data_IF_347335806354
#
_entry.id   IF_347335806354
#
_cell.length_a   1.000
_cell.length_b   1.000
_cell.length_c   1.000
_cell.angle_alpha   90.00
_cell.angle_beta   90.00
_cell.angle_gamma   90.00
#
_symmetry.space_group_name_H-M   'P 1'
#
loop_
_entity.id
_entity.type
_entity.pdbx_description
1 polymer ?
#
# COMPACT_ATOMS: atom_id res chain seq x y z
N UNK A 1 13.91 31.12 13.96
CA UNK A 1 13.42 30.96 12.42
C UNK A 1 13.18 29.44 12.08
N UNK A 2 12.27 29.11 11.45
CA UNK A 2 11.56 28.16 11.14
C UNK A 2 12.41 27.94 9.72
N UNK A 3 13.49 26.61 10.33
CA UNK A 3 14.33 26.20 9.26
C UNK A 3 13.43 25.50 8.04
N UNK A 4 13.06 26.11 7.28
CA UNK A 4 12.61 25.58 5.90
C UNK A 4 13.58 25.16 5.02
N UNK A 5 13.12 24.22 4.30
CA UNK A 5 13.72 23.60 3.00
C UNK A 5 13.55 24.24 1.45
N UNK A 6 14.10 24.97 1.15
CA UNK A 6 14.08 25.34 -0.36
C UNK A 6 13.83 24.35 -1.15
N UNK A 7 13.27 23.99 -2.22
CA UNK A 7 12.54 22.05 -3.25
C UNK A 7 12.21 23.06 -4.59
N UNK A 8 13.58 22.95 -5.32
CA UNK A 8 13.13 23.27 -6.58
C UNK A 8 12.88 21.67 -7.31
N UNK A 9 11.88 22.12 -8.08
CA UNK A 9 11.02 20.28 -8.87
C UNK A 9 11.04 21.11 -10.51
N UNK A 10 11.24 20.48 -10.92
CA UNK A 10 11.36 20.35 -12.57
C UNK A 10 10.59 19.05 -12.92
N UNK A 11 10.17 19.21 -14.30
CA UNK A 11 9.51 18.18 -14.70
C UNK A 11 9.19 18.46 -16.31
N UNK A 12 9.56 17.37 -17.46
CA UNK A 12 9.19 17.44 -18.71
C UNK A 12 8.33 17.05 -19.38
N UNK A 13 7.20 17.96 -19.41
CA UNK A 13 5.83 17.30 -19.88
C UNK A 13 5.66 17.90 -21.34
N UNK A 14 5.05 17.87 -22.05
CA UNK A 14 4.57 18.33 -23.50
C UNK A 14 2.94 18.99 -23.61
N UNK A 15 2.76 19.90 -22.99
CA UNK A 15 1.25 20.28 -22.84
C UNK A 15 1.35 20.65 -24.94
N UNK A 16 -0.39 20.18 -24.60
CA UNK A 16 -0.80 20.02 -26.21
C UNK A 16 -1.80 21.74 -26.69
N UNK A 17 -1.80 22.52 -25.68
CA UNK A 17 -1.97 24.29 -25.62
C UNK A 17 -1.51 24.95 -24.89
N UNK A 18 -1.19 26.55 -25.09
CA UNK A 18 -0.83 27.02 -24.19
C UNK A 18 -1.65 27.52 -23.02
N UNK A 19 -2.62 27.24 -22.95
CA UNK A 19 -3.72 27.37 -21.82
C UNK A 19 -3.65 26.16 -20.70
N UNK A 20 -2.96 25.04 -21.16
CA UNK A 20 -2.38 23.98 -20.01
C UNK A 20 -1.38 24.15 -19.39
N UNK A 21 -1.72 23.93 -17.83
CA UNK A 21 -0.85 24.05 -16.83
C UNK A 21 -0.23 22.95 -16.21
N UNK A 22 1.02 22.38 -15.90
CA UNK A 22 1.45 21.55 -14.90
C UNK A 22 1.30 21.50 -13.65
N UNK A 23 0.67 21.28 -12.75
CA UNK A 23 0.54 21.79 -11.44
C UNK A 23 1.09 20.66 -10.85
N UNK A 24 1.35 20.84 -9.43
CA UNK A 24 2.29 19.87 -8.33
C UNK A 24 1.23 19.62 -7.40
N UNK A 25 1.36 18.49 -7.39
CA UNK A 25 0.14 18.23 -5.63
C UNK A 25 1.48 17.26 -4.93
N UNK A 26 0.60 17.83 -3.55
CA UNK A 26 1.62 16.96 -2.34
C UNK A 26 0.93 16.62 -1.25
N UNK A 27 1.65 16.11 -0.68
CA UNK A 27 0.69 15.16 0.37
C UNK A 27 1.97 14.53 1.64
N UNK A 28 1.01 14.36 2.60
CA UNK A 28 2.37 14.16 3.45
C UNK A 28 1.82 13.47 5.14
N UNK A 29 2.28 12.97 5.70
CA UNK A 29 1.65 11.76 7.23
C UNK A 29 1.00 13.28 8.19
N UNK A 30 1.53 14.64 7.82
CA UNK A 30 1.25 15.40 9.02
C UNK A 30 0.88 16.75 8.16
N UNK A 31 -0.36 17.40 8.79
CA UNK A 31 -1.04 18.52 8.18
C UNK A 31 0.03 19.55 7.48
N UNK A 32 -0.11 19.58 6.23
CA UNK A 32 0.84 20.85 5.39
C UNK A 32 -0.24 21.95 5.75
N UNK A 33 0.16 23.08 5.33
CA UNK A 33 -0.47 24.77 5.46
C UNK A 33 -1.26 24.60 4.39
N UNK A 34 -2.81 25.51 4.79
CA UNK A 34 -3.38 25.64 3.60
C UNK A 34 -3.36 25.74 2.31
N UNK A 35 -2.29 26.26 1.89
CA UNK A 35 -2.05 26.53 0.37
C UNK A 35 -0.96 26.09 -0.11
N UNK A 36 -0.61 24.97 0.80
CA UNK A 36 0.49 23.50 0.13
C UNK A 36 -0.82 22.30 -0.30
N UNK A 37 -1.97 22.40 0.19
CA UNK A 37 -2.65 21.23 -0.26
C UNK A 37 -3.63 21.78 -1.73
N UNK A 38 -3.12 22.88 -2.40
CA UNK A 38 -3.97 23.11 -3.38
C UNK A 38 -2.92 22.85 -4.79
N UNK A 39 -3.51 22.72 -5.36
CA UNK A 39 -2.51 22.22 -6.90
C UNK A 39 -1.97 23.26 -7.18
N UNK A 40 0.06 23.45 -7.02
CA UNK A 40 1.08 24.50 -7.11
C UNK A 40 1.29 24.32 -8.69
N UNK A 41 0.52 25.54 -9.44
CA UNK A 41 0.74 25.66 -10.51
C UNK A 41 2.35 25.91 -11.02
N UNK A 42 3.11 25.07 -11.51
CA UNK A 42 4.50 25.38 -12.40
C UNK A 42 4.84 26.57 -13.55
N UNK A 43 5.75 26.85 -13.41
CA UNK A 43 5.93 27.85 -14.95
C UNK A 43 7.18 26.78 -15.69
N UNK A 44 6.83 27.27 -17.06
CA UNK A 44 7.55 26.80 -17.92
C UNK A 44 7.79 27.90 -19.52
N UNK A 45 8.82 28.23 -20.19
CA UNK A 45 8.46 29.04 -21.03
C UNK A 45 8.18 28.51 -22.31
N UNK A 46 8.57 27.09 -22.72
CA UNK A 46 8.36 26.63 -24.15
C UNK A 46 7.07 25.53 -23.75
N UNK A 47 6.99 25.38 -23.00
CA UNK A 47 5.48 24.29 -22.63
C UNK A 47 6.17 23.16 -22.50
N UNK A 48 7.30 22.58 -22.66
CA UNK A 48 8.36 21.81 -21.97
C UNK A 48 8.73 21.11 -20.86
N UNK A 49 9.61 22.02 -20.07
CA UNK A 49 10.22 22.26 -19.18
C UNK A 49 9.17 23.17 -18.46
N UNK A 50 8.83 22.66 -17.00
CA UNK A 50 7.78 22.88 -16.62
C UNK A 50 8.46 22.77 -14.77
N UNK A 51 8.88 24.34 -14.21
CA UNK A 51 9.30 24.36 -12.86
C UNK A 51 8.71 25.15 -11.80
N UNK A 52 9.01 24.96 -10.34
CA UNK A 52 9.05 25.43 -9.11
C UNK A 52 9.30 25.18 -8.33
N UNK A 53 10.00 26.32 -7.41
CA UNK A 53 10.65 26.53 -6.28
C UNK A 53 9.55 26.64 -5.25
N UNK A 54 9.52 25.52 -4.00
CA UNK A 54 8.49 25.56 -2.67
C UNK A 54 9.52 25.83 -1.76
N UNK A 55 8.79 26.30 -0.85
CA UNK A 55 9.68 26.45 0.70
C UNK A 55 8.68 25.57 1.82
N UNK A 56 9.11 23.97 2.26
CA UNK A 56 8.49 23.64 3.28
C UNK A 56 9.59 23.43 4.55
N UNK A 57 8.45 23.51 5.79
CA UNK A 57 8.89 23.45 6.98
C UNK A 57 9.24 22.25 7.28
N UNK A 58 10.23 21.56 7.39
CA UNK A 58 11.14 20.24 7.36
C UNK A 58 11.26 19.34 8.56
N UNK A 59 11.47 20.76 9.78
CA UNK A 59 11.42 20.11 10.67
C UNK A 59 10.15 19.55 11.27
N UNK A 60 9.02 19.54 10.73
CA UNK A 60 7.47 18.91 11.19
C UNK A 60 7.61 17.69 10.26
N UNK A 61 8.09 18.08 9.18
CA UNK A 61 7.70 17.10 7.88
C UNK A 61 8.59 15.98 7.78
N UNK A 62 8.89 14.89 8.10
CA UNK A 62 10.36 14.08 8.03
C UNK A 62 9.94 13.06 6.68
N UNK A 63 9.12 13.25 5.31
CA UNK A 63 8.85 13.13 4.12
C UNK A 63 7.50 14.05 3.48
N UNK A 64 7.57 13.41 2.50
CA UNK A 64 6.67 14.11 1.66
C UNK A 64 6.11 13.24 0.39
N UNK A 65 4.95 13.23 -0.23
CA UNK A 65 4.24 11.90 -1.62
C UNK A 65 3.93 13.67 -1.96
N UNK A 66 4.93 13.06 -3.35
CA UNK A 66 4.16 14.17 -4.73
C UNK A 66 3.62 13.81 -5.60
N UNK A 67 3.31 14.35 -6.86
CA UNK A 67 3.06 13.91 -8.24
C UNK A 67 2.05 15.30 -9.04
N UNK A 68 2.24 14.74 -9.74
CA UNK A 68 1.26 16.20 -11.14
C UNK A 68 0.40 15.62 -11.69
N UNK A 69 -0.12 16.95 -12.04
CA UNK A 69 -1.43 17.16 -12.61
C UNK A 69 -1.57 18.07 -14.15
N UNK A 70 -2.36 17.81 -15.02
CA UNK A 70 -2.39 19.03 -16.42
C UNK A 70 -3.73 19.55 -15.73
N UNK A 71 -3.61 21.13 -16.06
CA UNK A 71 -4.95 21.57 -15.90
C UNK A 71 -4.94 22.49 -17.06
N UNK A 72 -6.27 23.06 -17.91
CA UNK A 72 -6.81 24.19 -18.17
C UNK A 72 -7.95 24.69 -17.42
N UNK A 73 -7.70 25.85 -17.50
CA UNK A 73 -8.26 27.24 -16.95
C UNK A 73 -9.53 26.13 -15.64
N UNK A 74 -8.70 25.38 -15.16
CA UNK A 74 -8.98 24.79 -13.80
C UNK A 74 -9.57 23.56 -13.81
N UNK A 75 -9.65 23.11 -14.78
CA UNK A 75 -9.96 21.40 -15.37
C UNK A 75 -9.10 20.69 -15.70
N UNK A 76 -9.06 19.16 -14.62
CA UNK A 76 -8.25 18.59 -14.78
C UNK A 76 -8.33 17.69 -15.92
N UNK A 77 -7.03 17.76 -16.84
CA UNK A 77 -7.08 17.24 -18.20
C UNK A 77 -6.10 15.98 -18.55
N UNK A 78 -5.02 15.90 -17.82
CA UNK A 78 -4.31 14.56 -17.04
C UNK A 78 -3.70 14.67 -15.76
N UNK A 79 -3.76 13.49 -16.03
CA UNK A 79 -2.41 13.21 -14.17
C UNK A 79 -1.81 12.01 -14.60
N UNK A 80 -0.51 11.95 -13.54
CA UNK A 80 0.04 11.03 -13.40
C UNK A 80 -0.37 9.74 -13.38
N UNK A 81 0.02 8.63 -13.79
CA UNK A 81 -0.37 7.15 -13.48
C UNK A 81 0.60 6.51 -12.65
N UNK A 82 0.45 5.82 -11.37
CA UNK A 82 1.40 5.42 -10.32
C UNK A 82 1.18 5.11 -9.52
N UNK A 83 1.60 5.39 -8.19
CA UNK A 83 1.42 5.37 -6.91
C UNK A 83 0.26 6.04 -6.12
N UNK A 84 -0.92 5.37 -6.92
CA UNK A 84 -1.93 5.87 -5.84
C UNK A 84 -2.43 7.75 -6.61
N UNK A 85 -2.80 8.90 -6.33
CA UNK A 85 -2.30 10.14 -6.43
C UNK A 85 -1.15 10.42 -6.31
N UNK A 86 -0.19 10.36 -5.77
CA UNK A 86 1.36 10.38 -5.60
C UNK A 86 2.27 9.53 -5.64
N UNK A 87 2.78 9.36 -6.89
CA UNK A 87 3.73 8.85 -7.53
C UNK A 87 5.47 8.82 -7.01
N UNK A 88 5.47 10.07 -6.55
CA UNK A 88 6.68 9.84 -5.82
C UNK A 88 6.83 10.13 -4.73
N UNK A 89 7.82 10.06 -3.83
CA UNK A 89 8.25 10.18 -2.72
C UNK A 89 9.39 10.49 -2.09
N UNK A 90 9.76 11.22 -1.56
CA UNK A 90 10.68 12.14 -0.91
C UNK A 90 10.87 12.13 0.89
N UNK A 91 12.04 11.50 1.31
CA UNK A 91 12.64 11.88 2.65
C UNK A 91 13.41 12.74 2.99
N UNK A 92 13.47 13.83 3.98
CA UNK A 92 14.12 14.63 4.53
C UNK A 92 15.00 14.97 5.52
N UNK A 93 16.43 14.83 5.45
CA UNK A 93 17.58 14.60 5.88
C UNK A 93 17.88 15.89 6.91
N UNK A 94 17.46 17.09 6.73
CA UNK A 94 17.82 18.03 7.40
C UNK A 94 18.39 19.38 6.24
N UNK A 95 18.35 19.03 4.68
CA UNK A 95 18.90 19.37 3.49
C UNK A 95 18.13 20.69 3.68
N UNK A 96 18.67 21.86 3.26
CA UNK A 96 17.94 22.92 2.93
C UNK A 96 17.77 23.62 1.68
N UNK A 97 18.43 22.61 0.59
CA UNK A 97 18.31 23.08 -0.28
C UNK A 97 18.47 21.81 -1.45
N UNK A 98 16.96 21.24 -1.82
CA UNK A 98 16.72 20.15 -2.89
C UNK A 98 16.64 20.32 -3.76
N UNK A 99 16.94 19.64 -5.28
CA UNK A 99 17.01 19.45 -6.54
C UNK A 99 16.10 18.26 -6.79
N UNK A 100 15.04 18.13 -7.65
CA UNK A 100 14.10 17.53 -7.63
C UNK A 100 13.91 17.26 -9.58
N UNK A 101 14.77 15.98 -10.47
CA UNK A 101 14.17 16.14 -11.80
C UNK A 101 13.39 14.96 -12.02
N UNK A 102 12.39 15.12 -12.20
CA UNK A 102 10.84 14.29 -11.95
C UNK A 102 10.71 13.63 -13.50
N UNK A 103 10.50 12.66 -13.47
CA UNK A 103 9.93 12.11 -15.18
C UNK A 103 8.56 11.97 -14.35
N UNK A 104 7.80 12.23 -15.94
CA UNK A 104 6.21 12.22 -15.96
C UNK A 104 5.97 10.42 -15.74
N UNK A 105 4.95 9.84 -15.00
CA UNK A 105 4.57 8.96 -15.04
C UNK A 105 3.51 8.27 -15.59
N UNK A 106 3.73 7.43 -16.56
CA UNK A 106 2.57 6.78 -17.71
C UNK A 106 1.39 5.59 -17.69
N UNK A 107 3.01 4.76 -16.96
CA UNK A 107 2.82 3.55 -16.69
C UNK A 107 1.05 2.88 -16.34
N UNK A 108 0.03 2.55 -16.95
CA UNK A 108 -1.01 1.89 -16.38
C UNK A 108 -1.03 0.99 -16.61
N UNK A 109 -0.49 0.03 -16.47
CA UNK A 109 -0.37 -1.09 -16.50
C UNK A 109 -0.24 -1.71 -14.82
N UNK A 110 0.72 -1.38 -14.33
CA UNK A 110 0.97 -1.68 -12.87
C UNK A 110 0.60 -1.06 -11.83
N UNK A 111 -0.08 -0.23 -12.08
CA UNK A 111 -0.76 0.72 -10.62
C UNK A 111 -1.42 -0.02 -9.76
N UNK A 112 -2.14 -1.30 -9.70
CA UNK A 112 -2.07 -2.34 -8.67
C UNK A 112 -1.06 -3.06 -7.90
N UNK A 113 0.29 -2.77 -8.28
CA UNK A 113 1.17 -2.53 -7.33
C UNK A 113 1.14 -1.36 -5.97
N UNK A 114 0.69 -0.38 -6.13
CA UNK A 114 0.62 0.49 -5.57
C UNK A 114 -0.65 1.08 -4.75
N UNK A 115 -1.67 0.16 -4.85
CA UNK A 115 -2.88 -0.50 -3.84
C UNK A 115 -2.21 -0.67 -2.60
N UNK A 116 -3.94 -0.09 -1.76
CA UNK A 116 -3.12 -0.29 -0.19
C UNK A 116 -3.39 -2.36 -0.23
N UNK A 117 -4.01 -2.60 -1.00
CA UNK A 117 -4.25 -3.87 -0.67
C UNK A 117 -3.30 -5.03 -0.81
N UNK A 118 -2.28 -4.00 -2.08
CA UNK A 118 -1.37 -5.04 -2.71
C UNK A 118 0.34 -4.70 -1.96
N UNK A 119 0.19 -3.32 -1.98
CA UNK A 119 1.34 -2.77 -0.77
C UNK A 119 1.23 -3.41 0.87
N UNK A 120 0.02 -3.69 1.77
CA UNK A 120 -0.30 -3.75 2.98
C UNK A 120 -0.42 -5.14 2.84
N UNK A 121 -1.07 -5.94 1.80
CA UNK A 121 -1.13 -7.33 2.44
C UNK A 121 -0.62 -7.91 1.48
N UNK A 122 -0.27 -7.94 -0.11
CA UNK A 122 -0.34 -9.44 -0.57
C UNK A 122 1.63 -9.08 -0.74
N UNK A 123 2.09 -8.01 -0.42
CA UNK A 123 3.31 -7.38 -0.71
C UNK A 123 3.81 -6.92 0.07
N UNK A 124 3.34 -6.72 1.84
CA UNK A 124 3.43 -5.65 2.49
C UNK A 124 5.43 -5.35 2.66
N UNK A 125 5.41 -4.25 2.48
CA UNK A 125 6.29 -3.62 1.86
C UNK A 125 6.80 -2.37 3.07
N UNK A 126 7.73 -2.17 4.04
CA UNK A 126 8.35 -1.12 4.79
C UNK A 126 10.09 -1.00 4.69
N UNK A 127 10.20 0.66 4.37
CA UNK A 127 11.49 0.67 4.51
C UNK A 127 12.32 0.42 5.96
N UNK A 128 13.18 -0.33 5.72
CA UNK A 128 14.15 -0.16 7.22
C UNK A 128 15.12 0.75 7.04
N UNK A 129 14.82 1.02 8.37
CA UNK A 129 16.08 2.15 8.71
C UNK A 129 17.36 2.63 8.61
N UNK A 130 18.00 1.26 8.15
CA UNK A 130 19.42 1.11 7.58
C UNK A 130 19.27 1.46 5.74
N UNK A 131 18.04 1.33 5.49
CA UNK A 131 18.29 1.60 3.85
C UNK A 131 17.76 3.01 3.66
N UNK A 132 16.94 3.69 4.60
CA UNK A 132 16.36 4.97 4.64
C UNK A 132 17.62 5.96 4.73
N UNK A 133 18.11 5.36 6.47
CA UNK A 133 19.54 6.13 6.94
C UNK A 133 21.00 6.29 5.54
N UNK A 134 21.10 5.09 4.79
CA UNK A 134 21.84 5.29 3.52
C UNK A 134 21.38 6.29 2.38
N UNK A 135 19.79 6.33 1.94
CA UNK A 135 19.33 6.74 1.03
C UNK A 135 19.74 8.65 1.11
N UNK A 136 19.25 8.71 2.65
CA UNK A 136 19.16 10.13 3.42
C UNK A 136 20.24 10.58 3.35
N UNK A 137 21.80 10.06 3.51
CA UNK A 137 23.13 10.79 3.30
C UNK A 137 23.49 10.95 2.23
N UNK A 138 22.85 10.65 1.39
CA UNK A 138 23.40 10.42 -0.20
C UNK A 138 23.32 11.45 -0.60
N UNK A 139 23.71 12.43 -1.27
CA UNK A 139 23.86 13.90 -1.73
C UNK A 139 22.98 13.74 -3.31
N UNK A 140 23.45 12.32 -3.54
CA UNK A 140 22.34 12.27 -5.32
C UNK A 140 21.36 10.87 -5.42
N UNK A 141 20.14 10.79 -5.32
CA UNK A 141 19.63 9.50 -5.44
C UNK A 141 18.48 9.40 -7.21
N UNK A 142 19.37 8.32 -7.88
CA UNK A 142 18.73 8.21 -9.16
C UNK A 142 17.38 7.16 -8.82
N UNK A 143 16.59 7.50 -9.14
CA UNK A 143 15.29 6.53 -8.64
C UNK A 143 14.38 6.05 -10.19
N UNK A 144 13.91 4.84 -10.14
CA UNK A 144 12.78 4.26 -11.00
C UNK A 144 11.50 3.59 -10.04
N UNK A 145 10.62 3.77 -11.11
CA UNK A 145 9.25 2.86 -10.19
C UNK A 145 9.04 1.73 -11.16
N UNK A 146 8.04 1.41 -11.17
CA UNK A 146 7.53 -0.11 -12.02
C UNK A 146 8.03 -0.95 -12.01
N UNK A 147 9.22 -1.71 -11.24
CA UNK A 147 10.42 -2.55 -11.57
C UNK A 147 10.09 -3.57 -10.25
N UNK A 148 9.72 -5.17 -10.47
CA UNK A 148 10.22 -6.08 -9.76
C UNK A 148 11.16 -6.67 -10.35
N UNK A 149 12.47 -7.40 -9.51
CA UNK A 149 13.58 -8.02 -10.03
C UNK A 149 12.86 -9.77 -9.67
N UNK A 150 13.65 -10.97 -10.64
CA UNK A 150 13.07 -11.72 -10.31
C UNK A 150 13.66 -12.49 -9.26
N UNK A 151 13.09 -13.65 -8.58
CA UNK A 151 12.99 -13.75 -7.76
C UNK A 151 14.80 -14.43 -7.68
N UNK A 152 15.14 -14.37 -6.43
CA UNK A 152 16.98 -14.14 -6.15
C UNK A 152 17.85 -13.35 -6.91
N UNK A 153 17.32 -12.44 -7.32
CA UNK A 153 17.99 -10.84 -8.25
C UNK A 153 18.08 -10.36 -7.38
N UNK A 154 18.98 -9.12 -7.61
CA UNK A 154 19.61 -7.93 -6.53
C UNK A 154 19.84 -6.87 -7.63
N UNK A 155 19.52 -6.01 -7.37
CA UNK A 155 19.73 -4.49 -8.82
C UNK A 155 20.59 -4.26 -8.18
N UNK A 156 21.65 -3.80 -9.10
CA UNK A 156 22.54 -2.55 -9.39
C UNK A 156 22.46 -1.29 -10.20
N UNK A 157 23.40 -0.34 -9.50
CA UNK A 157 23.65 0.35 -10.67
C UNK A 157 25.56 0.29 -10.67
N UNK A 158 26.15 0.49 -12.11
CA UNK A 158 27.24 0.24 -12.44
C UNK A 158 27.51 1.34 -13.49
N UNK A 159 28.29 1.78 -13.79
CA UNK A 159 28.70 2.98 -14.14
C UNK A 159 30.51 3.35 -14.58
N UNK A 160 30.68 4.14 -15.09
CA UNK A 160 32.18 4.17 -15.61
C UNK A 160 33.33 4.83 -15.00
N UNK A 161 32.63 4.96 -13.79
CA UNK A 161 33.79 5.25 -12.77
C UNK A 161 34.01 4.84 -11.44
N UNK A 162 34.93 4.98 -10.79
CA UNK A 162 35.22 4.44 -9.31
C UNK A 162 33.88 4.13 -8.18
N UNK A 163 33.57 4.88 -8.37
CA UNK A 163 32.39 5.21 -7.41
C UNK A 163 31.26 4.67 -7.57
N UNK A 164 31.11 3.65 -9.10
CA UNK A 164 29.96 3.10 -9.50
C UNK A 164 30.95 1.86 -9.86
N UNK A 165 31.34 1.21 -9.67
CA UNK A 165 32.21 0.20 -9.95
C UNK A 165 32.76 0.09 -11.55
N UNK A 166 32.69 1.06 -12.33
CA UNK A 166 34.18 1.08 -13.35
C UNK A 166 33.36 -0.35 -14.18
N UNK A 167 32.10 -0.10 -14.56
CA UNK A 167 31.70 -1.51 -15.56
C UNK A 167 32.11 -2.68 -14.74
N UNK A 168 32.23 -2.82 -13.20
CA UNK A 168 32.17 -4.02 -12.75
C UNK A 168 30.82 -4.39 -11.69
N UNK A 169 30.13 -5.17 -12.16
CA UNK A 169 28.46 -4.82 -11.25
C UNK A 169 28.58 -5.49 -10.34
N UNK A 170 29.67 -6.24 -9.55
CA UNK A 170 29.55 -6.37 -8.43
C UNK A 170 30.80 -5.30 -7.28
N UNK A 171 30.90 -4.50 -8.14
CA UNK A 171 31.41 -3.13 -7.20
C UNK A 171 30.54 -1.90 -7.24
N UNK A 172 29.78 -1.86 -8.25
CA UNK A 172 28.39 -1.54 -8.36
C UNK A 172 27.63 -0.82 -6.92
N UNK A 173 26.82 0.47 -7.40
CA UNK A 173 25.46 0.69 -5.68
C UNK A 173 24.60 -0.50 -5.73
N UNK A 174 24.62 -0.70 -5.34
CA UNK A 174 23.00 -1.60 -4.72
C UNK A 174 21.71 -1.01 -4.52
N UNK A 175 20.96 -1.40 -5.11
CA UNK A 175 19.75 -0.72 -5.22
C UNK A 175 18.90 -0.61 -4.00
N UNK A 176 18.05 0.47 -3.56
CA UNK A 176 17.62 0.34 -2.07
C UNK A 176 16.17 0.61 -2.63
N UNK A 177 15.06 -0.39 -2.08
CA UNK A 177 13.86 -0.52 -2.22
C UNK A 177 13.47 1.03 -1.44
N UNK A 178 12.74 1.82 -1.87
CA UNK A 178 12.09 2.60 -1.10
C UNK A 178 10.40 2.82 -0.80
N UNK A 179 9.82 1.88 -2.03
CA UNK A 179 8.06 1.60 -2.03
C UNK A 179 8.25 0.30 -2.86
N UNK A 180 7.07 -0.23 -2.78
CA UNK A 180 6.81 -1.25 -3.80
C UNK A 180 7.36 -1.13 -5.39
N UNK A 181 8.16 -1.76 -5.93
CA UNK A 181 8.11 -1.55 -7.25
C UNK A 181 9.60 -0.33 -7.63
N UNK A 182 10.01 0.55 -6.41
CA UNK A 182 10.35 1.56 -6.47
C UNK A 182 11.64 1.41 -5.88
N UNK A 183 12.64 1.60 -6.97
CA UNK A 183 13.98 1.83 -6.52
C UNK A 183 15.05 2.91 -6.27
N UNK A 184 16.17 3.46 -5.17
CA UNK A 184 17.00 4.42 -5.12
C UNK A 184 18.19 4.15 -5.16
N UNK A 185 18.93 4.44 -5.78
CA UNK A 185 20.34 4.49 -5.87
C UNK A 185 20.98 5.89 -5.21
N UNK A 186 21.68 5.37 -4.03
CA UNK A 186 21.86 6.15 -3.36
C UNK A 186 23.64 6.92 -4.52
N UNK A 187 23.82 7.69 -4.28
CA UNK A 187 25.39 8.18 -5.17
C UNK A 187 26.16 9.47 -4.34
N UNK A 188 27.22 9.41 -4.49
CA UNK A 188 28.09 10.87 -4.07
C UNK A 188 28.20 11.12 -5.38
N UNK A 189 27.23 12.66 -5.36
CA UNK A 189 27.49 13.21 -6.65
C UNK A 189 28.75 14.40 -7.03
N UNK A 190 29.65 14.60 -5.43
CA UNK A 190 31.40 14.97 -5.82
C UNK A 190 31.77 14.31 -6.54
N UNK A 191 32.14 13.05 -7.02
CA UNK A 191 32.14 11.88 -7.36
C UNK A 191 31.84 11.69 -9.20
N UNK A 192 31.16 12.38 -9.22
CA UNK A 192 29.99 12.18 -10.96
C UNK A 192 30.43 13.54 -11.58
N UNK A 193 30.80 13.65 -12.70
CA UNK A 193 30.66 14.36 -13.48
C UNK A 193 29.73 14.41 -14.75
N UNK A 194 28.68 15.28 -14.95
CA UNK A 194 27.29 14.64 -15.34
C UNK A 194 27.61 14.34 -16.76
N UNK A 195 28.52 15.31 -17.37
CA UNK A 195 29.04 15.27 -18.97
C UNK A 195 29.48 13.96 -19.41
N UNK A 196 30.59 13.37 -18.14
CA UNK A 196 31.12 12.48 -18.78
C UNK A 196 30.57 11.22 -18.15
N UNK A 197 29.73 11.15 -16.89
CA UNK A 197 29.14 10.05 -16.79
C UNK A 197 27.97 9.29 -16.92
N UNK A 198 27.96 7.76 -17.43
CA UNK A 198 27.75 6.39 -18.12
C UNK A 198 27.33 5.80 -16.65
N UNK A 199 25.97 5.04 -17.16
CA UNK A 199 25.67 4.28 -16.02
C UNK A 199 24.64 2.97 -17.03
N UNK A 200 24.65 2.01 -16.17
CA UNK A 200 23.50 0.94 -16.25
C UNK A 200 22.60 0.53 -15.33
N UNK A 201 21.60 -0.02 -14.86
CA UNK A 201 21.10 -1.15 -14.34
C UNK A 201 21.38 -2.04 -14.39
N UNK A 202 22.00 -2.93 -13.47
CA UNK A 202 22.25 -4.71 -13.73
C UNK A 202 21.57 -5.39 -12.70
N UNK A 203 21.52 -6.83 -12.70
CA UNK A 203 20.52 -7.64 -12.00
C UNK A 203 21.59 -8.61 -11.84
N UNK A 204 22.05 -9.01 -10.45
CA UNK A 204 22.84 -9.79 -9.90
C UNK A 204 21.91 -11.29 -9.22
N UNK A 205 22.13 -12.63 -9.66
CA UNK A 205 21.65 -13.22 -8.62
C UNK A 205 22.71 -13.66 -7.62
N UNK A 206 21.78 -13.49 -6.63
CA UNK A 206 22.57 -13.59 -5.35
C UNK A 206 23.22 -15.18 -4.87
N UNK A 207 22.88 -16.11 -5.61
CA UNK A 207 22.89 -17.29 -5.72
C UNK A 207 24.15 -18.42 -6.33
N UNK A 208 23.70 -17.73 -8.08
CA UNK A 208 24.28 -18.17 -9.18
C UNK A 208 25.51 -17.09 -9.46
N UNK A 209 25.24 -16.07 -9.33
CA UNK A 209 26.08 -14.85 -9.45
C UNK A 209 25.70 -14.38 -11.31
N UNK A 210 24.71 -15.00 -11.59
CA UNK A 210 24.57 -14.69 -13.52
C UNK A 210 23.82 -13.52 -13.23
N UNK A 211 24.65 -12.44 -14.14
CA UNK A 211 24.53 -11.06 -14.34
C UNK A 211 23.52 -10.67 -15.98
N UNK A 212 22.74 -10.11 -15.17
CA UNK A 212 22.00 -9.47 -16.37
C UNK A 212 22.01 -8.03 -16.64
N UNK A 213 22.23 -7.23 -17.91
CA UNK A 213 22.38 -6.02 -18.24
C UNK A 213 21.27 -5.30 -18.77
N UNK A 214 21.00 -4.35 -18.08
CA UNK A 214 19.80 -3.87 -19.12
C UNK A 214 19.95 -3.69 -20.60
N UNK A 215 19.11 -3.59 -21.19
CA UNK A 215 18.76 -3.72 -22.94
C UNK A 215 19.60 -2.01 -23.12
N UNK A 216 19.64 -1.76 -24.56
CA UNK A 216 19.47 0.09 -24.87
C UNK A 216 20.84 0.36 -24.24
N UNK A 217 21.11 2.06 -24.72
CA UNK A 217 22.22 2.13 -24.57
C UNK A 217 22.32 3.02 -23.16
N UNK A 218 23.86 3.17 -23.21
CA UNK A 218 24.21 3.52 -21.70
C UNK A 218 23.52 4.93 -21.71
N UNK A 219 23.09 4.79 -20.06
CA UNK A 219 22.60 6.23 -19.51
C UNK A 219 23.24 7.41 -18.97
N UNK A 220 22.86 8.44 -19.31
CA UNK A 220 23.63 9.59 -18.36
C UNK A 220 23.08 10.36 -17.68
N UNK A 221 23.15 11.32 -17.14
CA UNK A 221 22.34 12.12 -16.14
C UNK A 221 23.21 13.60 -16.62
N UNK A 222 21.85 14.30 -16.84
CA UNK A 222 21.70 15.74 -17.99
C UNK A 222 22.56 17.02 -17.33
N UNK A 223 22.20 17.25 -15.94
CA UNK A 223 22.81 18.56 -14.93
C UNK A 223 22.67 17.49 -13.48
N UNK A 224 23.91 18.13 -12.99
CA UNK A 224 23.86 17.90 -11.25
C UNK A 224 23.83 19.67 -11.44
N UNK A 225 23.21 19.69 -10.45
CA UNK A 225 23.33 21.73 -10.05
C UNK A 225 24.19 21.76 -8.42
N UNK A 226 25.16 21.90 -8.30
CA UNK A 226 26.17 22.25 -7.33
C UNK A 226 25.73 22.98 -6.00
N UNK A 227 24.92 24.01 -6.40
CA UNK A 227 24.02 24.61 -5.86
C UNK A 227 23.09 24.17 -4.55
N UNK A 228 22.85 22.75 -4.99
CA UNK A 228 22.09 22.21 -4.22
C UNK A 228 22.71 20.92 -2.96
N UNK A 229 22.22 20.67 -2.05
CA UNK A 229 22.85 19.69 -1.08
C UNK A 229 22.23 18.20 -1.51
N UNK A 230 20.95 18.56 -1.88
CA UNK A 230 20.70 16.92 -2.49
C UNK A 230 20.00 17.21 -3.65
N UNK A 231 19.88 16.47 -4.63
CA UNK A 231 19.40 16.46 -6.11
C UNK A 231 18.85 14.40 -5.63
N UNK A 232 17.59 14.64 -6.66
CA UNK A 232 16.75 13.43 -6.42
C UNK A 232 16.80 13.57 -8.09
N UNK A 233 16.92 12.49 -8.85
CA UNK A 233 16.91 11.82 -10.14
C UNK A 233 16.07 10.85 -10.83
N UNK A 234 14.43 11.44 -11.39
CA UNK A 234 14.06 10.22 -11.46
C UNK A 234 14.60 9.80 -12.97
N UNK A 235 14.61 8.13 -13.49
CA UNK A 235 15.22 7.61 -14.27
C UNK A 235 13.97 6.57 -14.90
N UNK A 236 14.28 6.64 -16.49
CA UNK A 236 13.22 5.65 -16.38
C UNK A 236 13.35 3.96 -16.41
N UNK A 237 12.27 3.14 -16.13
CA UNK A 237 12.27 1.90 -15.88
C UNK A 237 13.12 1.26 -16.34
N UNK A 238 14.25 0.05 -16.23
CA UNK A 238 14.85 -0.22 -17.00
C UNK A 238 14.48 -1.76 -17.56
N UNK A 239 15.17 -1.48 -19.03
CA UNK A 239 14.44 -2.63 -20.12
C UNK A 239 15.27 -4.02 -19.21
N UNK A 240 14.60 -4.77 -18.25
CA UNK A 240 15.40 -6.08 -17.79
C UNK A 240 14.50 -7.48 -17.50
N UNK A 241 14.79 -8.28 -17.58
CA UNK A 241 13.67 -9.49 -16.54
C UNK A 241 13.24 -8.98 -15.98
N UNK A 242 11.62 -8.76 -15.57
CA UNK A 242 11.02 -8.72 -14.36
C UNK A 242 10.28 -9.72 -13.72
N UNK A 243 9.94 -9.92 -12.46
CA UNK A 243 8.79 -10.89 -12.14
C UNK A 243 7.56 -10.67 -12.27
N UNK A 244 6.61 -11.46 -12.94
CA UNK A 244 5.48 -11.30 -13.31
C UNK A 244 4.79 -11.66 -12.04
N UNK A 245 4.09 -11.10 -11.11
CA UNK A 245 3.35 -11.35 -10.60
C UNK A 245 2.34 -12.19 -10.91
N UNK A 246 2.59 -13.42 -10.35
CA UNK A 246 0.87 -14.56 -10.74
C UNK A 246 0.25 -14.70 -9.58
N UNK A 247 -0.41 -14.55 -8.99
CA UNK A 247 -1.19 -14.51 -7.92
C UNK A 247 -2.60 -16.09 -8.52
N UNK A 248 -2.72 -17.11 -8.13
CA UNK A 248 -3.63 -17.80 -7.75
C UNK A 248 -4.80 -17.90 -6.66
N UNK A 249 -6.50 -17.78 -6.49
CA UNK A 249 -6.53 -17.79 -5.44
C UNK A 249 -8.59 -18.15 -5.29
N UNK A 250 -8.98 -17.97 -4.37
CA UNK A 250 -10.33 -18.49 -4.43
C UNK A 250 -11.27 -16.94 -4.12
N UNK A 251 -12.22 -17.38 -4.75
CA UNK A 251 -13.08 -16.32 -4.13
C UNK A 251 -14.36 -16.86 -3.52
N UNK A 252 -14.77 -16.91 -2.70
CA UNK A 252 -15.59 -17.36 -1.48
C UNK A 252 -16.47 -16.11 -0.65
N UNK A 253 -17.94 -16.39 -0.09
CA UNK A 253 -18.41 -16.07 0.78
C UNK A 253 -18.22 -16.95 2.26
N UNK A 254 -18.46 -16.17 3.39
CA UNK A 254 -17.78 -16.58 4.48
C UNK A 254 -19.08 -17.83 5.03
N UNK A 255 -20.74 -17.29 4.69
CA UNK A 255 -21.30 -17.86 5.33
C UNK A 255 -21.50 -19.12 4.42
N UNK A 256 -20.70 -19.76 3.00
CA UNK A 256 -21.12 -20.90 2.44
C UNK A 256 -20.11 -21.99 2.80
N UNK A 257 -18.74 -21.43 3.92
CA UNK A 257 -18.03 -22.05 4.18
C UNK A 257 -18.84 -23.32 5.45
N UNK A 258 -18.08 -24.50 5.46
CA UNK A 258 -18.56 -25.57 6.15
C UNK A 258 -17.86 -26.22 6.43
N UNK A 259 -17.90 -26.81 8.00
CA UNK A 259 -16.88 -27.71 8.31
C UNK A 259 -17.94 -28.41 9.89
N UNK A 260 -17.16 -29.54 10.25
CA UNK A 260 -17.84 -30.02 11.49
C UNK A 260 -17.92 -29.32 12.48
N UNK A 261 -17.51 -27.92 12.66
CA UNK A 261 -17.70 -27.52 14.02
C UNK A 261 -18.62 -26.09 13.53
N UNK A 262 -19.17 -25.63 12.72
CA UNK A 262 -19.53 -24.70 11.63
C UNK A 262 -20.71 -24.74 12.60
N UNK A 263 -21.25 -23.45 13.05
CA UNK A 263 -22.82 -23.03 13.72
C UNK A 263 -23.94 -23.12 12.93
N UNK A 264 -24.25 -23.37 12.38
CA UNK A 264 -25.40 -23.82 11.16
C UNK A 264 -24.89 -23.38 9.68
N UNK A 265 -24.08 -21.74 9.98
CA UNK A 265 -23.66 -21.10 8.92
C UNK A 265 -22.18 -21.42 8.97
N UNK A 266 -21.31 -21.20 7.96
CA UNK A 266 -19.74 -20.83 7.97
C UNK A 266 -19.51 -19.39 8.51
N UNK A 267 -18.50 -19.35 9.38
CA UNK A 267 -18.06 -18.36 10.25
C UNK A 267 -16.29 -17.95 10.26
N UNK A 268 -15.76 -17.12 11.08
CA UNK A 268 -14.35 -16.31 11.15
C UNK A 268 -13.68 -18.09 11.82
N UNK A 269 -14.27 -19.30 12.55
CA UNK A 269 -13.87 -20.34 12.69
C UNK A 269 -13.46 -21.00 11.06
N UNK A 270 -14.41 -21.24 10.78
CA UNK A 270 -13.89 -22.12 8.95
C UNK A 270 -13.67 -21.11 8.10
N UNK A 271 -13.47 -19.92 8.28
CA UNK A 271 -12.66 -18.55 7.34
C UNK A 271 -10.98 -19.17 7.97
N UNK A 272 -10.59 -19.34 9.16
CA UNK A 272 -9.46 -19.72 9.98
C UNK A 272 -9.07 -20.92 9.17
N UNK A 273 -9.67 -22.01 9.03
CA UNK A 273 -9.27 -23.09 8.32
C UNK A 273 -9.17 -23.17 6.83
N UNK A 274 -9.77 -22.36 6.14
CA UNK A 274 -9.60 -22.01 4.44
C UNK A 274 -9.11 -21.51 4.56
N UNK A 275 -8.03 -20.94 5.45
CA UNK A 275 -6.72 -19.98 5.23
C UNK A 275 -5.64 -20.78 5.42
N UNK A 276 -5.12 -21.83 6.46
CA UNK A 276 -5.11 -22.69 6.92
C UNK A 276 -4.56 -23.59 5.21
N UNK A 277 -5.95 -24.49 5.03
CA UNK A 277 -5.87 -25.03 3.17
C UNK A 277 -5.17 -24.52 2.36
N UNK A 278 -5.80 -22.87 2.32
CA UNK A 278 -4.86 -22.53 1.22
C UNK A 278 -3.22 -22.24 1.28
N UNK A 279 -2.76 -21.70 2.55
CA UNK A 279 -1.45 -22.23 2.95
C UNK A 279 -0.23 -23.60 2.30
N UNK A 280 -1.69 -24.70 2.60
CA UNK A 280 -1.01 -25.89 2.30
C UNK A 280 -1.25 -26.33 0.72
N UNK A 281 -1.94 -25.66 -0.10
CA UNK A 281 -2.34 -25.31 -1.80
C UNK A 281 -1.21 -24.87 -1.95
N UNK A 282 -1.08 -23.54 -1.43
CA UNK A 282 -0.26 -22.72 -1.86
C UNK A 282 -1.05 -21.76 -2.87
N UNK A 283 -2.15 -21.53 -2.30
CA UNK A 283 -2.67 -20.62 -2.64
C UNK A 283 -2.40 -19.38 -2.45
N UNK A 284 -2.24 -18.11 -3.40
CA UNK A 284 -1.51 -16.57 -2.70
C UNK A 284 -2.83 -15.99 -2.03
N UNK A 285 -4.07 -15.99 -2.48
CA UNK A 285 -5.07 -15.49 -1.99
C UNK A 285 -6.65 -15.81 -1.95
N UNK A 286 -7.06 -15.50 -0.94
CA UNK A 286 -8.26 -15.75 -0.56
C UNK A 286 -9.24 -14.18 -0.98
N UNK A 287 -10.14 -14.29 -1.29
CA UNK A 287 -11.47 -13.16 -1.53
C UNK A 287 -12.77 -13.65 -0.66
N UNK A 288 -12.76 -12.83 -0.46
CA UNK A 288 -14.45 -13.15 0.64
C UNK A 288 -15.02 -11.57 0.30
N UNK A 289 -16.62 -12.34 0.47
CA UNK A 289 -17.12 -10.87 0.40
C UNK A 289 -18.00 -10.18 1.14
N UNK A 290 -18.36 -8.90 1.33
CA UNK A 290 -18.18 -8.10 2.40
C UNK A 290 -18.91 -8.96 3.69
N UNK A 291 -18.60 -8.47 4.94
CA UNK A 291 -18.50 -9.53 6.35
C UNK A 291 -18.84 -8.46 6.92
N UNK A 292 -20.15 -6.91 6.56
CA UNK A 292 -20.38 -5.89 7.60
C UNK A 292 -21.88 -6.58 7.85
N UNK A 293 -22.28 -5.97 8.55
CA UNK A 293 -24.01 -6.46 9.67
C UNK A 293 -24.55 -5.42 8.78
N UNK A 294 -25.20 -6.54 7.96
CA UNK A 294 -26.72 -6.55 7.04
C UNK A 294 -27.93 -6.69 7.87
N UNK A 295 -27.98 -6.74 9.27
CA UNK A 295 -29.07 -7.40 10.08
C UNK A 295 -30.51 -6.15 9.90
N UNK A 296 -31.26 -6.10 9.33
CA UNK A 296 -32.81 -5.53 9.35
C UNK A 296 -33.69 -6.31 9.82
N UNK A 297 -33.92 -6.84 9.47
CA UNK A 297 -34.92 -7.90 9.70
C UNK A 297 -34.92 -9.29 10.05
N UNK A 298 -33.56 -9.90 10.24
CA UNK A 298 -33.90 -10.93 11.04
C UNK A 298 -34.16 -12.33 10.30
N UNK A 299 -33.95 -11.87 8.46
CA UNK A 299 -34.20 -13.21 8.17
C UNK A 299 -33.48 -13.21 6.55
N UNK A 300 -33.96 -14.06 5.74
CA UNK A 300 -33.15 -14.40 4.52
C UNK A 300 -32.50 -13.11 3.67
N UNK A 301 -33.67 -12.65 3.63
CA UNK A 301 -33.68 -10.70 2.94
C UNK A 301 -32.27 -9.85 3.44
N UNK A 302 -31.75 -10.53 4.54
CA UNK A 302 -30.18 -9.73 4.78
C UNK A 302 -29.15 -10.39 4.97
N UNK A 303 -29.51 -12.06 3.97
CA UNK A 303 -28.09 -12.32 3.74
C UNK A 303 -27.23 -11.66 2.52
N UNK A 304 -27.91 -10.94 2.04
CA UNK A 304 -26.79 -10.02 1.02
C UNK A 304 -26.13 -9.12 1.67
N UNK A 305 -24.85 -9.41 1.33
CA UNK A 305 -23.77 -9.09 1.92
C UNK A 305 -23.60 -7.84 1.32
N UNK A 306 -23.92 -6.99 -0.06
CA UNK A 306 -23.25 -5.87 -0.51
C UNK A 306 -24.67 -4.28 0.05
N UNK A 307 -25.74 -4.83 1.27
CA UNK A 307 -26.21 -3.76 1.62
C UNK A 307 -26.39 -4.02 3.35
N UNK A 308 -24.84 -3.38 3.73
CA UNK A 308 -24.29 -3.37 4.88
C UNK A 308 -25.62 -2.07 5.87
N UNK A 309 -25.70 -2.09 7.26
CA UNK A 309 -26.03 -0.82 7.96
C UNK A 309 -24.75 -0.50 8.57
N UNK A 310 -23.98 -0.54 8.39
CA UNK A 310 -22.62 -0.04 9.01
C UNK A 310 -21.50 -0.53 8.20
N UNK A 311 -20.43 0.36 7.94
CA UNK A 311 -19.52 -0.05 7.17
C UNK A 311 -17.73 -0.16 8.48
N UNK A 312 -18.24 -0.32 9.43
CA UNK A 312 -17.79 -0.83 10.69
C UNK A 312 -17.99 -2.45 11.61
N UNK A 313 -19.11 -2.31 11.61
CA UNK A 313 -19.75 -3.21 12.33
C UNK A 313 -19.77 -4.67 11.65
N UNK A 314 -19.05 -5.68 12.72
CA UNK A 314 -19.04 -6.92 11.52
C UNK A 314 -20.46 -7.73 11.99
N UNK A 315 -20.98 -8.70 10.86
CA UNK A 315 -22.34 -9.47 10.91
C UNK A 315 -22.06 -10.99 12.42
N UNK A 316 -23.05 -10.32 13.23
CA UNK A 316 -22.71 -11.27 14.39
C UNK A 316 -22.66 -12.78 14.46
N UNK A 317 -23.80 -13.26 12.95
CA UNK A 317 -23.42 -14.73 12.31
C UNK A 317 -22.42 -14.81 11.88
N UNK A 318 -21.73 -14.32 11.79
CA UNK A 318 -19.82 -14.59 11.04
C UNK A 318 -18.83 -15.14 12.45
N UNK A 319 -19.71 -15.25 14.09
CA UNK A 319 -18.71 -14.70 14.93
C UNK A 319 -18.46 -16.86 15.37
N UNK A 320 -17.80 -17.05 15.52
CA UNK A 320 -16.90 -18.36 16.13
C UNK A 320 -17.27 -18.69 17.57
N UNK A 321 -18.45 -19.40 17.76
CA UNK A 321 -19.05 -19.60 18.89
C UNK A 321 -18.26 -20.49 19.52
N UNK A 322 -17.24 -21.50 18.70
CA UNK A 322 -15.89 -21.69 19.41
C UNK A 322 -14.93 -21.15 20.50
N UNK A 323 -14.60 -19.83 19.97
CA UNK A 323 -13.99 -19.10 20.72
C UNK A 323 -14.52 -18.63 22.23
N UNK A 324 -16.33 -18.68 22.06
CA UNK A 324 -16.68 -18.49 23.50
C UNK A 324 -17.03 -19.44 24.21
N UNK A 325 -16.76 -18.55 26.16
CA UNK A 325 -16.90 -20.19 27.05
C UNK A 325 -18.20 -20.21 26.77
N UNK A 326 -18.44 -21.65 27.15
CA UNK A 326 -19.75 -22.53 26.25
C UNK A 326 -20.80 -21.52 27.82
N UNK A 327 -21.96 -21.69 27.58
CA UNK A 327 -23.40 -21.47 28.23
C UNK A 327 -23.29 -22.00 29.59
N UNK A 328 -23.27 -21.64 31.13
CA UNK A 328 -23.44 -22.01 31.96
C UNK A 328 -24.59 -23.34 32.17
N UNK A 329 -25.58 -23.38 31.35
CA UNK A 329 -26.97 -24.13 31.79
C UNK A 329 -26.37 -25.27 30.77
N UNK A 330 -26.08 -26.40 31.18
CA UNK A 330 -25.77 -27.91 30.33
C UNK A 330 -27.01 -27.97 29.55
N UNK A 331 -28.40 -28.10 29.85
CA UNK A 331 -29.52 -28.43 29.45
C UNK A 331 -29.63 -27.10 28.36
N UNK A 332 -29.58 -26.21 27.81
CA UNK A 332 -29.61 -25.46 26.91
C UNK A 332 -28.51 -25.62 26.41
N UNK A 333 -27.15 -25.99 26.59
CA UNK A 333 -26.24 -26.14 25.54
C UNK A 333 -26.37 -27.72 24.61
N UNK A 334 -27.13 -28.39 25.21
CA UNK A 334 -27.64 -30.01 24.52
C UNK A 334 -28.39 -29.42 23.48
N UNK A 335 -29.45 -28.78 23.85
CA UNK A 335 -30.59 -28.08 23.09
C UNK A 335 -29.90 -27.55 21.86
N UNK A 336 -29.13 -26.63 21.81
CA UNK A 336 -28.09 -25.72 20.96
C UNK A 336 -27.23 -26.88 20.07
N UNK A 337 -26.47 -27.09 20.60
CA UNK A 337 -25.69 -28.63 20.06
C UNK A 337 -26.34 -29.31 19.16
N UNK A 338 -27.43 -30.17 19.69
CA UNK A 338 -28.63 -30.51 18.62
C UNK A 338 -28.94 -29.92 17.68
N UNK A 339 -29.43 -28.66 17.99
CA UNK A 339 -29.78 -27.96 16.66
C UNK A 339 -28.88 -27.42 15.44
N UNK A 340 -27.78 -27.61 16.49
CA UNK A 340 -26.23 -26.65 15.35
C UNK A 340 -26.29 -28.11 14.36
N UNK A 341 -26.01 -29.53 15.27
CA UNK A 341 -25.96 -30.59 13.99
C UNK A 341 -26.80 -30.91 13.28
N UNK A 342 -28.37 -30.94 13.44
CA UNK A 342 -29.30 -30.92 12.78
C UNK A 342 -29.25 -29.84 11.53
N UNK A 343 -28.95 -28.91 11.50
CA UNK A 343 -28.67 -27.43 10.68
C UNK A 343 -27.30 -28.04 9.88
N UNK A 344 -26.31 -28.41 10.69
CA UNK A 344 -25.68 -28.28 9.84
C UNK A 344 -25.23 -29.55 8.54
N UNK A 345 -25.91 -30.90 8.83
CA UNK A 345 -26.40 -31.90 8.34
C UNK A 345 -27.22 -31.62 7.11
N UNK A 346 -27.92 -30.38 6.96
CA UNK A 346 -29.03 -30.11 5.62
C UNK A 346 -27.71 -29.50 4.51
N UNK A 347 -28.04 -30.45 3.24
CA UNK A 347 -27.46 -29.99 2.27
C UNK A 347 -27.43 -28.39 1.52
N UNK A 348 -28.59 -28.04 2.16
CA UNK A 348 -28.97 -26.07 1.87
C UNK A 348 -28.72 -25.56 3.10
N UNK A 349 -28.05 -24.60 3.28
CA UNK A 349 -28.08 -23.62 4.19
C UNK A 349 -29.48 -23.00 4.39
N UNK A 350 -30.20 -22.98 6.02
CA UNK A 350 -31.36 -22.39 6.42
C UNK A 350 -30.85 -21.47 7.12
N UNK A 351 -30.21 -19.89 5.90
CA UNK A 351 -30.19 -18.85 6.76
C UNK A 351 -30.88 -18.59 8.50
N UNK A 352 -32.36 -18.32 8.22
CA UNK A 352 -33.57 -17.96 8.72
C UNK A 352 -33.04 -18.69 10.00
N UNK A 353 -32.95 -20.14 10.24
CA UNK A 353 -32.59 -21.26 11.11
C UNK A 353 -31.36 -21.22 11.65
N UNK A 354 -30.43 -20.60 10.99
CA UNK A 354 -29.08 -20.35 11.23
C UNK A 354 -28.99 -19.05 12.23
N UNK A 355 -29.75 -18.05 11.99
CA UNK A 355 -29.97 -16.87 12.36
C UNK A 355 -30.55 -16.96 13.78
N UNK A 356 -31.32 -17.76 13.84
CA UNK A 356 -32.27 -17.82 14.89
C UNK A 356 -31.39 -18.49 15.90
N UNK A 357 -30.83 -19.36 15.22
CA UNK A 357 -29.95 -20.33 16.51
C UNK A 357 -28.57 -19.68 17.05
N UNK A 358 -28.31 -18.72 16.40
CA UNK A 358 -26.85 -18.08 16.65
C UNK A 358 -27.61 -16.93 17.83
N UNK A 359 -28.42 -16.13 17.32
CA UNK A 359 -28.93 -14.92 18.53
C UNK A 359 -29.39 -15.87 19.46
N UNK A 360 -30.05 -16.57 19.78
CA UNK A 360 -30.77 -16.99 20.91
C UNK A 360 -29.44 -17.54 21.74
N UNK A 361 -28.35 -18.53 20.93
CA UNK A 361 -27.06 -18.47 21.73
C UNK A 361 -26.33 -17.40 22.50
N UNK A 362 -26.25 -16.64 21.80
CA UNK A 362 -25.81 -15.16 22.01
C UNK A 362 -26.72 -14.60 23.05
N UNK A 363 -27.89 -14.09 23.09
CA UNK A 363 -28.82 -14.00 23.89
C UNK A 363 -28.57 -14.40 25.39
N UNK A 364 -28.54 -16.10 25.17
CA UNK A 364 -28.53 -16.92 26.42
C UNK A 364 -26.87 -16.80 26.99
N UNK A 365 -26.00 -16.02 26.20
CA UNK A 365 -24.76 -16.47 26.64
C UNK A 365 -24.62 -14.97 27.23
N UNK A 366 -24.74 -13.91 26.81
CA UNK A 366 -24.97 -12.68 27.39
C UNK A 366 -25.60 -12.28 28.50
N UNK A 367 -26.93 -13.05 28.86
CA UNK A 367 -27.27 -12.94 30.19
C UNK A 367 -26.68 -13.33 31.20
N UNK A 368 -25.92 -14.64 30.61
CA UNK A 368 -25.29 -15.61 32.14
C UNK A 368 -23.92 -15.14 32.34
N UNK A 369 -23.01 -14.18 31.48
CA UNK A 369 -22.04 -13.35 31.16
C UNK A 369 -21.85 -11.86 31.74
N UNK A 370 -23.29 -11.05 31.19
CA UNK A 370 -23.48 -9.41 31.21
C UNK A 370 -22.61 -8.87 32.23
N UNK A 371 -22.74 -9.09 33.66
CA UNK A 371 -21.67 -8.84 34.57
C UNK A 371 -20.45 -8.43 34.83
N UNK A 372 -19.44 -10.15 33.79
CA UNK A 372 -18.74 -9.89 33.58
C UNK A 372 -18.02 -9.17 32.69
N UNK A 373 -19.00 -9.14 31.24
CA UNK A 373 -18.57 -8.41 29.99
C UNK A 373 -18.45 -7.07 30.59
N UNK A 374 -20.02 -6.61 31.23
CA UNK A 374 -19.39 -5.20 31.48
C UNK A 374 -18.26 -4.31 32.27
N UNK A 375 -18.17 -5.33 33.02
CA UNK A 375 -16.65 -5.12 33.85
C UNK A 375 -15.50 -5.08 33.84
N UNK A 376 -15.11 -5.95 32.36
CA UNK A 376 -14.31 -6.13 31.43
C UNK A 376 -13.43 -4.92 30.78
N UNK A 377 -12.11 -4.71 30.88
CA UNK A 377 -11.43 -4.02 30.81
C UNK A 377 -11.48 -3.86 29.51
N UNK A 378 -11.30 -4.94 28.74
CA UNK A 378 -11.25 -5.12 27.30
C UNK A 378 -12.55 -4.55 26.71
N UNK A 379 -13.96 -4.74 27.26
CA UNK A 379 -15.21 -3.81 26.84
C UNK A 379 -14.76 -2.86 26.90
N UNK A 380 -14.44 -2.39 27.91
CA UNK A 380 -14.43 -0.61 28.10
C UNK A 380 -13.34 -0.15 27.36
N UNK A 381 -12.58 -0.50 27.02
CA UNK A 381 -11.73 -0.21 25.80
C UNK A 381 -11.99 0.16 24.68
N UNK A 382 -12.44 -0.94 23.79
CA UNK A 382 -13.38 -1.00 22.96
C UNK A 382 -14.44 -0.11 22.64
N UNK A 383 -15.73 0.11 23.77
CA UNK A 383 -16.18 0.95 23.92
C UNK A 383 -15.90 2.63 23.49
N UNK A 384 -14.84 2.89 23.96
CA UNK A 384 -14.34 3.55 24.16
C UNK A 384 -13.42 4.26 23.05
N UNK A 385 -12.53 3.37 22.82
CA UNK A 385 -12.22 3.13 21.21
C UNK A 385 -12.91 3.69 19.80
N UNK A 386 -14.01 2.39 19.96
CA UNK A 386 -14.91 2.82 19.05
C UNK A 386 -16.13 3.70 19.43
N UNK A 387 -15.93 4.46 20.14
CA UNK A 387 -17.28 5.70 20.06
C UNK A 387 -18.04 6.20 18.81
N UNK A 388 -17.25 6.69 18.23
CA UNK A 388 -17.54 7.83 16.90
C UNK A 388 -18.48 6.70 15.95
N UNK A 389 -18.16 5.68 15.93
CA UNK A 389 -19.54 4.75 15.31
C UNK A 389 -20.21 3.86 15.91
N UNK A 390 -20.01 3.42 17.03
CA UNK A 390 -20.52 2.25 18.25
C UNK A 390 -21.89 3.06 18.52
N UNK A 391 -21.95 4.36 18.72
CA UNK A 391 -22.99 4.69 19.30
C UNK A 391 -24.23 5.31 18.57
N UNK A 392 -23.91 5.59 17.19
CA UNK A 392 -24.96 5.71 15.97
C UNK A 392 -25.33 4.44 15.53
N UNK A 393 -24.38 3.37 15.87
CA UNK A 393 -24.45 1.48 15.30
C UNK A 393 -25.88 1.44 16.25
N UNK A 394 -25.56 1.71 18.12
CA UNK A 394 -26.67 0.82 18.99
C UNK A 394 -27.27 1.46 19.12
#
# INVERSE_FOLDING_TARGET
>A
MADNTKINIEIEYITHNPEQTVCLNLSSSKKLRAELNEPIRLKSTDGRLWQQTIELPTKKISDLDYGFTVSEKFTLVDEEKGHGTYPHHIFFNGYKKINIQALWHNDKGKNYFYSSAFSKTVYPFEINEEDKSVINRANVNLIFTDYIPPVGYKIFLCGNNDATGNWNPHKGIEGRQIHMGTWSFPLNGDLIEPEDFLFKYVLINSKTNNIIWEEGNNRSIKKLDRDYEKTIIDTYTPCMPQNDLKIAGVVVPVFSLRSNNSWAIGDFGDLRKLIDWAYETKLNAIQILPINDTTREGNWHDSYPYNPISSFALHPIYMDFNDLPKIKSRTKLKIYEQQRQILNEQELLDYDEAFKLKESYLHTFYEENKQEILRSTKYKNFKKENADWLVPYS
#
